data_IF_664880641620
#
_entry.id   IF_664880641620
#
_cell.length_a   1.000
_cell.length_b   1.000
_cell.length_c   1.000
_cell.angle_alpha   90.00
_cell.angle_beta   90.00
_cell.angle_gamma   90.00
#
_symmetry.space_group_name_H-M   'P 1'
#
loop_
_entity.id
_entity.type
_entity.pdbx_description
1 polymer ?
#
# COMPACT_ATOMS: atom_id res chain seq x y z
N UNK A 1 42.08 -48.34 2.31
CA UNK A 1 41.47 -49.93 2.21
C UNK A 1 40.50 -50.77 0.90
N UNK A 2 40.29 -50.83 0.17
CA UNK A 2 40.71 -52.21 -0.39
C UNK A 2 39.07 -53.11 -0.30
N UNK A 3 38.60 -53.08 -1.37
CA UNK A 3 38.98 -54.11 -2.50
C UNK A 3 37.50 -54.41 -2.15
N UNK A 4 37.03 -55.77 -3.06
CA UNK A 4 37.11 -55.42 -4.89
C UNK A 4 36.23 -56.25 -4.98
N UNK A 5 35.58 -56.10 -6.42
CA UNK A 5 35.55 -57.09 -7.64
C UNK A 5 34.37 -58.58 -7.59
N UNK A 6 33.35 -58.42 -8.89
CA UNK A 6 33.83 -59.82 -9.69
C UNK A 6 33.19 -58.95 -10.99
N UNK A 7 34.05 -58.35 -12.18
CA UNK A 7 33.85 -58.03 -13.27
C UNK A 7 33.64 -60.36 -13.91
N UNK A 8 32.92 -60.42 -14.64
CA UNK A 8 33.68 -61.62 -15.63
C UNK A 8 32.86 -60.97 -17.17
N UNK A 9 33.14 -60.75 -18.05
CA UNK A 9 33.25 -60.19 -19.27
C UNK A 9 33.20 -61.44 -20.17
N UNK A 10 32.02 -60.87 -21.60
CA UNK A 10 32.37 -61.00 -23.19
C UNK A 10 31.89 -62.32 -23.36
N UNK A 11 31.60 -62.08 -24.71
CA UNK A 11 31.08 -62.40 -26.23
C UNK A 11 30.45 -63.59 -26.32
N UNK A 12 29.26 -63.44 -26.74
CA UNK A 12 28.75 -63.76 -28.19
C UNK A 12 27.90 -63.18 -29.13
N UNK A 13 28.45 -62.08 -29.42
CA UNK A 13 27.82 -61.47 -30.78
C UNK A 13 28.21 -63.02 -31.88
N UNK A 14 26.93 -62.88 -33.01
CA UNK A 14 26.39 -64.01 -33.60
C UNK A 14 25.62 -64.72 -33.30
N UNK A 15 24.05 -64.32 -33.53
CA UNK A 15 23.28 -65.46 -34.22
C UNK A 15 21.88 -64.85 -33.51
N UNK A 16 21.62 -63.46 -33.58
CA UNK A 16 20.10 -62.76 -33.60
C UNK A 16 19.81 -61.91 -34.89
N UNK A 17 19.82 -62.60 -36.03
CA UNK A 17 19.68 -61.98 -37.12
C UNK A 17 18.68 -62.91 -38.18
N UNK A 18 17.50 -63.30 -37.98
CA UNK A 18 17.07 -64.53 -38.51
C UNK A 18 16.01 -64.80 -37.12
N UNK A 19 14.86 -65.27 -37.81
CA UNK A 19 13.91 -65.32 -37.11
C UNK A 19 13.01 -64.45 -35.84
N UNK A 20 12.50 -63.10 -36.52
CA UNK A 20 11.58 -62.77 -35.88
C UNK A 20 10.54 -61.86 -36.34
N UNK A 21 10.37 -62.72 -38.05
CA UNK A 21 9.21 -61.98 -38.94
C UNK A 21 8.20 -63.16 -38.87
N UNK A 22 7.59 -62.96 -37.93
CA UNK A 22 5.98 -63.55 -38.70
C UNK A 22 4.85 -63.74 -37.22
N UNK A 23 5.01 -63.05 -36.56
CA UNK A 23 3.97 -63.01 -35.36
C UNK A 23 3.71 -61.85 -34.94
N UNK A 24 3.50 -61.06 -35.61
CA UNK A 24 3.31 -59.58 -35.38
C UNK A 24 2.34 -58.73 -36.74
N UNK A 25 1.50 -59.65 -37.36
CA UNK A 25 0.18 -58.92 -38.08
C UNK A 25 -1.14 -59.40 -37.95
N UNK A 26 -1.04 -60.33 -37.52
CA UNK A 26 -2.93 -60.82 -37.35
C UNK A 26 -3.41 -60.92 -35.92
N UNK A 27 -2.85 -60.24 -34.79
CA UNK A 27 -3.49 -59.83 -33.96
C UNK A 27 -4.03 -58.03 -33.40
N UNK A 28 -3.75 -57.44 -34.71
CA UNK A 28 -3.71 -55.61 -34.46
C UNK A 28 -5.22 -55.97 -35.69
N UNK A 29 -6.24 -56.94 -35.81
CA UNK A 29 -7.25 -56.02 -36.87
C UNK A 29 -8.66 -57.07 -36.10
N UNK A 30 -8.36 -57.96 -34.87
CA UNK A 30 -9.78 -57.82 -34.04
C UNK A 30 -10.43 -56.53 -32.98
N UNK A 31 -9.57 -55.73 -32.78
CA UNK A 31 -10.35 -54.99 -31.57
C UNK A 31 -10.36 -53.37 -32.20
N UNK A 32 -10.46 -53.48 -33.42
CA UNK A 32 -10.67 -52.06 -33.87
C UNK A 32 -11.99 -52.17 -34.36
N UNK A 33 -13.39 -52.97 -34.10
CA UNK A 33 -14.39 -53.19 -34.60
C UNK A 33 -15.62 -52.83 -33.52
N UNK A 34 -15.52 -52.19 -32.70
CA UNK A 34 -16.55 -52.38 -31.46
C UNK A 34 -16.65 -51.11 -30.77
N UNK A 35 -16.03 -49.61 -31.34
CA UNK A 35 -16.68 -48.45 -30.66
C UNK A 35 -16.88 -47.48 -31.73
N UNK A 36 -18.09 -47.74 -32.38
CA UNK A 36 -18.82 -46.09 -32.88
C UNK A 36 -19.31 -45.66 -31.71
N UNK A 37 -18.73 -44.48 -31.09
CA UNK A 37 -19.45 -43.09 -31.11
C UNK A 37 -20.04 -42.41 -31.96
N UNK A 38 -21.26 -42.46 -32.05
CA UNK A 38 -22.10 -41.72 -32.92
C UNK A 38 -21.10 -40.13 -32.80
N UNK A 39 -21.08 -39.60 -34.28
CA UNK A 39 -20.83 -38.42 -34.45
C UNK A 39 -21.61 -37.31 -34.60
N UNK A 40 -22.50 -37.10 -33.33
CA UNK A 40 -23.62 -36.38 -32.58
C UNK A 40 -22.16 -34.88 -33.22
N UNK A 41 -22.26 -34.21 -34.41
CA UNK A 41 -22.04 -32.86 -34.52
C UNK A 41 -22.74 -31.85 -33.72
N UNK A 42 -22.11 -31.80 -32.49
CA UNK A 42 -22.12 -30.93 -31.57
C UNK A 42 -21.84 -29.35 -32.34
N UNK A 43 -23.08 -29.13 -33.45
CA UNK A 43 -22.85 -27.58 -33.61
C UNK A 43 -23.14 -26.92 -32.42
N UNK A 44 -21.45 -26.58 -31.66
CA UNK A 44 -21.39 -25.46 -31.47
C UNK A 44 -21.63 -24.43 -32.33
N UNK A 45 -22.51 -23.82 -32.52
CA UNK A 45 -23.08 -22.68 -32.59
C UNK A 45 -21.98 -21.77 -31.93
N UNK A 46 -20.89 -20.98 -32.37
CA UNK A 46 -19.61 -20.63 -32.47
C UNK A 46 -20.84 -19.06 -32.29
N UNK A 47 -21.23 -18.81 -31.28
CA UNK A 47 -22.20 -17.85 -31.53
C UNK A 47 -21.21 -16.75 -31.58
N UNK A 48 -21.53 -15.95 -32.91
CA UNK A 48 -21.02 -14.73 -33.26
C UNK A 48 -21.13 -13.55 -32.15
N UNK A 49 -21.00 -13.71 -30.78
CA UNK A 49 -20.40 -13.10 -29.73
C UNK A 49 -19.28 -12.72 -29.47
N UNK A 50 -18.57 -12.78 -30.15
CA UNK A 50 -17.01 -12.88 -29.89
C UNK A 50 -16.16 -12.43 -31.10
N UNK A 51 -16.41 -11.92 -32.20
CA UNK A 51 -16.04 -11.14 -33.40
C UNK A 51 -15.73 -9.42 -33.40
N UNK A 52 -16.43 -9.19 -32.17
CA UNK A 52 -16.51 -7.41 -31.88
C UNK A 52 -15.54 -7.35 -30.75
N UNK A 53 -15.63 -8.13 -29.74
CA UNK A 53 -14.81 -8.03 -28.81
C UNK A 53 -13.03 -8.15 -29.07
N UNK A 54 -12.88 -8.73 -29.89
CA UNK A 54 -11.50 -9.21 -30.40
C UNK A 54 -10.99 -8.06 -31.23
N UNK A 55 -11.54 -7.09 -31.64
CA UNK A 55 -11.29 -5.49 -32.17
C UNK A 55 -11.41 -4.61 -30.84
N UNK A 56 -11.74 -4.66 -29.45
CA UNK A 56 -12.00 -4.07 -28.73
C UNK A 56 -10.02 -3.57 -28.31
N UNK A 57 -10.53 -2.41 -27.71
CA UNK A 57 -9.17 -2.02 -27.26
C UNK A 57 -8.34 -2.75 -26.21
N UNK A 58 -7.06 -2.70 -25.74
CA UNK A 58 -6.63 -3.40 -25.08
C UNK A 58 -6.04 -2.43 -24.11
N UNK A 59 -6.10 -2.88 -22.92
CA UNK A 59 -5.93 -1.45 -21.75
C UNK A 59 -5.17 -2.43 -20.55
N UNK A 60 -4.20 -1.60 -19.75
CA UNK A 60 -3.34 -2.18 -18.50
C UNK A 60 -3.66 -0.99 -17.57
N UNK A 61 -4.74 -1.75 -16.71
CA UNK A 61 -4.93 -0.38 -15.83
C UNK A 61 -4.00 -0.57 -14.54
N UNK A 62 -3.17 0.71 -14.15
CA UNK A 62 -2.67 0.27 -13.16
C UNK A 62 -3.25 1.41 -12.42
N UNK A 63 -3.82 0.67 -11.09
CA UNK A 63 -4.71 0.78 -10.09
C UNK A 63 -4.28 -0.22 -8.94
N UNK A 64 -3.88 0.54 -7.48
CA UNK A 64 -3.88 -0.45 -6.79
C UNK A 64 -5.32 -1.03 -6.27
N UNK A 65 -6.02 0.38 -5.71
CA UNK A 65 -7.28 0.63 -5.08
C UNK A 65 -8.19 0.90 -5.97
N UNK A 66 -8.22 0.42 -6.93
CA UNK A 66 -9.86 0.24 -7.71
C UNK A 66 -10.46 -1.41 -7.73
N UNK A 67 -11.80 -0.81 -7.58
CA UNK A 67 -12.39 -2.00 -7.42
C UNK A 67 -12.47 -3.13 -9.03
N UNK A 68 -11.66 -3.62 -9.41
CA UNK A 68 -11.37 -3.91 -10.82
C UNK A 68 -12.96 -4.64 -11.29
N UNK A 69 -13.15 -5.78 -10.35
CA UNK A 69 -14.67 -6.29 -10.57
C UNK A 69 -15.69 -5.40 -11.03
N UNK A 70 -15.88 -4.38 -10.22
CA UNK A 70 -16.81 -3.29 -10.40
C UNK A 70 -16.60 -2.42 -12.04
N UNK A 71 -15.21 -2.36 -11.99
CA UNK A 71 -14.82 -1.38 -13.03
C UNK A 71 -14.80 -2.22 -14.45
N UNK A 72 -14.69 -3.47 -14.27
CA UNK A 72 -15.11 -4.35 -15.45
C UNK A 72 -16.49 -4.79 -16.36
N UNK A 73 -17.36 -4.84 -15.06
CA UNK A 73 -18.78 -4.69 -15.49
C UNK A 73 -19.17 -3.52 -15.72
N UNK A 74 -19.01 -2.59 -15.43
CA UNK A 74 -19.19 -0.89 -15.63
C UNK A 74 -18.84 -1.00 -17.12
N UNK A 75 -17.47 -1.33 -17.35
CA UNK A 75 -16.65 -1.15 -18.93
C UNK A 75 -16.43 -2.18 -19.70
N UNK A 76 -17.93 -2.88 -20.07
CA UNK A 76 -17.08 -4.50 -20.96
C UNK A 76 -16.86 -4.22 -22.59
N UNK A 77 -16.53 -3.23 -22.76
CA UNK A 77 -16.55 -3.03 -24.37
C UNK A 77 -15.15 -2.87 -24.85
N UNK A 78 -14.10 -2.94 -23.62
CA UNK A 78 -12.60 -2.77 -23.86
C UNK A 78 -12.31 -4.18 -23.40
N UNK A 79 -11.16 -4.45 -23.44
CA UNK A 79 -10.10 -5.51 -23.08
C UNK A 79 -8.95 -5.10 -22.38
N UNK A 80 -9.41 -5.95 -21.25
CA UNK A 80 -7.95 -5.72 -19.49
C UNK A 80 -7.12 -6.46 -19.90
N UNK A 81 -5.89 -6.31 -20.51
CA UNK A 81 -4.72 -6.89 -20.10
C UNK A 81 -3.91 -6.97 -19.45
N UNK A 82 -3.54 -8.18 -18.72
CA UNK A 82 -2.36 -8.21 -17.62
C UNK A 82 -0.68 -7.97 -17.58
N UNK A 83 -0.52 -7.75 -18.95
CA UNK A 83 0.97 -6.94 -19.19
C UNK A 83 0.75 -6.08 -19.93
N UNK A 84 1.75 -4.54 -19.15
CA UNK A 84 1.33 -3.35 -19.94
C UNK A 84 2.54 -3.34 -21.30
N UNK A 85 2.69 -4.37 -21.94
CA UNK A 85 3.48 -4.70 -23.20
C UNK A 85 2.52 -5.22 -24.28
N UNK A 86 1.10 -5.82 -23.72
CA UNK A 86 -0.11 -6.09 -24.49
C UNK A 86 -0.71 -5.24 -24.61
N UNK A 87 -0.76 -4.15 -23.68
CA UNK A 87 -1.44 -3.04 -23.70
C UNK A 87 -1.22 -1.90 -24.94
N UNK A 88 -2.61 -1.37 -25.72
CA UNK A 88 -2.61 -0.54 -26.56
C UNK A 88 -2.76 0.80 -25.59
N UNK A 89 -2.87 0.89 -24.66
CA UNK A 89 -3.36 1.58 -23.74
C UNK A 89 -3.20 1.44 -22.35
N UNK A 90 -2.02 2.67 -21.88
CA UNK A 90 -1.50 1.80 -20.25
C UNK A 90 -2.33 3.11 -19.37
N UNK A 91 -2.97 2.99 -18.35
CA UNK A 91 -3.60 4.30 -17.76
C UNK A 91 -3.11 3.98 -16.27
N UNK A 92 -2.68 5.06 -15.92
CA UNK A 92 -2.02 5.00 -14.50
C UNK A 92 -2.98 6.05 -13.77
N UNK A 93 -3.71 5.01 -12.33
CA UNK A 93 -4.25 6.08 -11.52
C UNK A 93 -3.44 6.29 -10.38
N UNK A 94 -3.18 7.61 -10.05
CA UNK A 94 -2.38 7.48 -8.83
C UNK A 94 -4.30 8.71 -8.01
N UNK A 95 -3.45 8.93 -6.74
CA UNK A 95 -4.48 9.74 -5.50
C UNK A 95 -3.01 10.23 -5.02
N UNK A 96 -3.74 11.65 -4.28
CA UNK A 96 -3.44 12.16 -3.14
C UNK A 96 -4.18 12.65 -2.23
N UNK A 97 -4.53 13.09 -1.03
CA UNK A 97 -5.20 14.03 -0.51
C UNK A 97 -5.40 15.17 -0.86
N UNK A 98 -6.66 16.03 -1.03
CA UNK A 98 -7.31 16.62 -1.28
C UNK A 98 -7.50 17.52 -0.50
N UNK A 99 -7.17 19.25 -0.52
CA UNK A 99 -7.43 19.93 0.76
C UNK A 99 -8.76 20.32 1.02
N UNK A 100 -9.96 20.11 0.33
CA UNK A 100 -11.10 19.78 1.01
C UNK A 100 -12.04 18.43 1.62
N UNK A 101 -10.98 17.58 2.12
CA UNK A 101 -11.12 16.29 3.19
C UNK A 101 -11.25 15.36 2.00
N UNK A 102 -11.20 15.03 0.60
CA UNK A 102 -10.89 13.69 0.27
C UNK A 102 -10.23 13.47 -0.63
N UNK A 103 -9.60 12.70 -1.75
CA UNK A 103 -8.95 12.26 -2.40
C UNK A 103 -9.27 12.67 -4.04
N UNK A 104 -7.76 13.60 -4.46
CA UNK A 104 -7.76 13.70 -5.77
C UNK A 104 -7.12 12.63 -6.49
N UNK A 105 -8.20 11.95 -7.41
CA UNK A 105 -7.45 11.13 -8.03
C UNK A 105 -7.19 11.68 -9.64
N UNK A 106 -5.94 11.32 -10.09
CA UNK A 106 -5.73 11.48 -11.16
C UNK A 106 -5.16 10.50 -12.40
N UNK A 107 -6.01 10.26 -13.57
CA UNK A 107 -5.89 9.05 -14.56
C UNK A 107 -5.06 9.58 -15.50
N UNK A 108 -3.93 9.05 -15.90
CA UNK A 108 -2.89 9.52 -16.87
C UNK A 108 -3.08 8.40 -18.04
N UNK A 109 -3.66 8.82 -19.10
CA UNK A 109 -3.45 7.78 -20.66
C UNK A 109 -2.63 7.94 -21.44
N UNK A 110 -1.69 6.47 -21.59
CA UNK A 110 -0.61 6.92 -22.73
C UNK A 110 -0.93 5.80 -23.49
N UNK A 111 -1.25 6.26 -25.11
CA UNK A 111 -1.39 5.53 -25.44
C UNK A 111 0.03 4.71 -26.08
N UNK A 112 -0.23 3.43 -26.77
CA UNK A 112 0.58 2.67 -27.15
C UNK A 112 0.44 1.78 -28.49
N UNK A 113 1.78 1.49 -29.36
CA UNK A 113 1.27 1.08 -30.70
C UNK A 113 1.00 1.49 -31.48
N UNK A 114 -0.73 1.03 -31.81
CA UNK A 114 -1.64 2.34 -32.89
C UNK A 114 -2.06 3.51 -32.25
N UNK A 115 -1.83 3.64 -30.94
CA UNK A 115 -2.38 4.75 -30.27
C UNK A 115 -1.40 5.64 -29.96
N UNK A 116 0.32 5.56 -29.95
CA UNK A 116 1.21 6.25 -29.46
C UNK A 116 1.05 7.48 -29.70
N UNK A 117 1.22 8.68 -28.70
CA UNK A 117 1.03 9.84 -29.17
C UNK A 117 -0.22 10.29 -28.31
N UNK A 118 -1.34 9.95 -28.70
CA UNK A 118 -2.46 9.59 -28.08
C UNK A 118 -1.93 10.05 -26.37
N UNK A 119 -1.76 10.58 -26.01
CA UNK A 119 -1.86 10.72 -23.99
C UNK A 119 -3.45 11.77 -23.54
N UNK A 120 -3.27 11.73 -22.56
CA UNK A 120 -4.09 12.29 -21.85
C UNK A 120 -3.77 12.46 -20.60
N UNK A 121 -4.49 13.18 -19.71
CA UNK A 121 -4.73 13.05 -17.95
C UNK A 121 -6.12 13.72 -17.86
N UNK A 122 -6.32 13.03 -16.90
CA UNK A 122 -7.80 13.80 -16.42
C UNK A 122 -8.09 13.70 -14.86
N UNK A 123 -8.74 14.34 -14.02
CA UNK A 123 -8.42 14.66 -12.78
C UNK A 123 -10.17 14.11 -12.43
N UNK A 124 -9.96 14.13 -10.85
CA UNK A 124 -11.20 13.95 -10.30
C UNK A 124 -11.28 14.05 -8.42
N UNK A 125 -11.66 15.18 -8.32
CA UNK A 125 -11.75 15.03 -6.17
C UNK A 125 -13.25 14.55 -6.15
N UNK A 126 -12.45 13.67 -4.73
CA UNK A 126 -13.91 13.33 -3.97
C UNK A 126 -13.97 14.24 -2.90
N UNK A 127 -15.47 13.93 -2.04
CA UNK A 127 -15.51 14.56 -1.01
C UNK A 127 -15.79 13.81 -0.07
N UNK A 128 -15.43 13.92 1.04
CA UNK A 128 -15.49 13.64 2.15
C UNK A 128 -16.51 12.80 2.86
N UNK A 129 -17.68 13.49 2.43
CA UNK A 129 -19.13 12.72 2.48
C UNK A 129 -19.20 11.51 1.73
N UNK A 130 -18.65 11.81 0.75
CA UNK A 130 -19.22 10.61 -0.59
C UNK A 130 -18.82 9.76 -0.39
N UNK A 131 -20.25 8.45 -0.37
CA UNK A 131 -19.17 6.91 0.26
C UNK A 131 -18.51 6.19 -0.70
N UNK A 132 -17.65 4.96 -0.51
CA UNK A 132 -16.67 4.47 -1.49
C UNK A 132 -17.26 3.77 -2.91
N UNK A 133 -19.11 3.50 -2.71
CA UNK A 133 -19.68 3.84 -4.15
C UNK A 133 -19.83 4.85 -5.13
N UNK A 134 -19.95 5.87 -4.26
CA UNK A 134 -20.06 6.97 -5.03
C UNK A 134 -18.83 7.17 -5.59
N UNK A 135 -17.59 7.09 -5.05
CA UNK A 135 -16.39 7.47 -5.68
C UNK A 135 -16.01 6.37 -6.18
N UNK A 136 -16.34 5.13 -6.25
CA UNK A 136 -15.82 4.30 -7.47
C UNK A 136 -17.01 4.25 -8.33
N UNK A 137 -18.04 4.76 -8.34
CA UNK A 137 -18.89 5.08 -9.69
C UNK A 137 -18.04 5.99 -10.76
N UNK A 138 -17.86 7.21 -9.59
CA UNK A 138 -17.33 8.40 -10.45
C UNK A 138 -15.86 8.29 -10.87
N UNK A 139 -14.99 7.61 -10.23
CA UNK A 139 -13.49 7.03 -10.53
C UNK A 139 -14.10 6.19 -12.00
N UNK A 140 -14.84 5.59 -12.02
CA UNK A 140 -15.46 4.68 -12.99
C UNK A 140 -15.25 5.39 -13.84
N UNK A 141 -16.52 6.05 -13.95
CA UNK A 141 -16.77 7.16 -15.09
C UNK A 141 -15.97 7.90 -15.61
N UNK A 142 -14.91 8.74 -15.19
CA UNK A 142 -14.29 9.19 -15.39
C UNK A 142 -12.81 8.39 -16.59
N UNK A 143 -12.70 6.98 -15.98
CA UNK A 143 -12.16 6.30 -16.90
C UNK A 143 -12.77 6.27 -18.04
N UNK A 144 -14.61 6.05 -18.17
CA UNK A 144 -15.28 5.70 -19.10
C UNK A 144 -15.20 6.74 -20.30
N UNK A 145 -14.88 7.92 -19.63
CA UNK A 145 -14.83 9.06 -20.01
C UNK A 145 -13.14 9.28 -21.28
N UNK A 146 -12.16 9.01 -20.84
CA UNK A 146 -10.98 8.63 -20.99
C UNK A 146 -10.63 8.04 -22.05
N UNK A 147 -11.38 6.98 -22.13
CA UNK A 147 -11.51 6.04 -23.08
C UNK A 147 -12.33 5.80 -24.12
N UNK A 148 -13.05 6.82 -24.02
CA UNK A 148 -13.75 7.35 -25.29
C UNK A 148 -13.00 7.46 -26.58
N UNK A 149 -11.37 8.26 -26.84
CA UNK A 149 -11.11 8.93 -27.49
C UNK A 149 -10.36 7.72 -28.26
N UNK A 150 -10.07 6.42 -27.42
CA UNK A 150 -9.16 5.51 -27.63
C UNK A 150 -10.92 3.89 -28.67
N UNK A 151 -11.46 4.20 -28.06
CA UNK A 151 -12.97 3.00 -28.66
C UNK A 151 -13.59 3.78 -29.92
N UNK A 152 -13.34 5.12 -29.80
CA UNK A 152 -13.88 6.01 -31.13
C UNK A 152 -12.96 5.51 -32.51
N UNK A 153 -11.98 4.82 -32.39
CA UNK A 153 -10.84 4.56 -33.50
C UNK A 153 -11.30 2.33 -33.51
N UNK A 154 -12.41 2.27 -32.97
CA UNK A 154 -12.55 0.81 -32.76
C UNK A 154 -13.44 0.50 -33.65
N UNK A 155 -14.02 -0.28 -34.33
CA UNK A 155 -15.60 -0.60 -35.17
C UNK A 155 -16.70 -0.78 -33.41
N UNK A 156 -16.36 -0.80 -32.38
CA UNK A 156 -16.99 -0.79 -30.88
C UNK A 156 -17.51 0.58 -30.97
N UNK A 157 -17.39 1.53 -31.51
CA UNK A 157 -17.77 3.14 -31.38
C UNK A 157 -19.11 2.41 -31.94
N UNK A 158 -19.96 2.23 -32.56
CA UNK A 158 -21.20 1.97 -33.29
C UNK A 158 -22.09 1.35 -31.65
N UNK A 159 -21.37 0.55 -30.45
CA UNK A 159 -21.75 0.14 -29.73
C UNK A 159 -22.42 1.18 -28.78
N UNK A 160 -21.76 2.70 -28.48
CA UNK A 160 -21.34 3.22 -27.54
C UNK A 160 -22.65 4.32 -27.66
N UNK A 161 -23.61 4.75 -26.93
CA UNK A 161 -24.18 5.73 -26.40
C UNK A 161 -23.31 6.89 -25.39
N UNK A 162 -23.72 7.92 -25.80
CA UNK A 162 -23.13 8.65 -24.93
C UNK A 162 -24.20 10.19 -24.83
N UNK A 163 -25.01 9.58 -23.37
CA UNK A 163 -26.10 11.14 -23.24
C UNK A 163 -25.78 11.80 -22.06
N UNK A 164 -26.05 13.00 -22.49
CA UNK A 164 -26.04 14.03 -21.37
C UNK A 164 -27.48 14.06 -20.84
N UNK A 165 -27.19 13.73 -19.06
CA UNK A 165 -28.49 14.57 -18.04
C UNK A 165 -28.46 15.82 -18.08
N UNK A 166 -29.58 16.42 -18.30
CA UNK A 166 -29.56 18.06 -18.15
C UNK A 166 -29.96 18.67 -17.38
N UNK A 167 -29.71 17.98 -16.00
CA UNK A 167 -29.64 18.68 -14.66
C UNK A 167 -28.40 19.23 -14.11
N UNK A 168 -27.96 20.16 -15.41
CA UNK A 168 -26.68 21.14 -14.72
C UNK A 168 -27.29 22.34 -14.95
N UNK A 169 -27.62 22.55 -13.33
CA UNK A 169 -27.75 24.07 -12.09
C UNK A 169 -26.87 24.08 -11.70
N UNK A 170 -25.88 25.04 -12.15
CA UNK A 170 -24.25 25.34 -11.39
C UNK A 170 -24.69 26.10 -10.43
N UNK A 171 -25.30 25.53 -9.53
CA UNK A 171 -25.30 26.28 -8.16
C UNK A 171 -23.52 26.54 -7.75
N UNK A 172 -23.45 27.38 -7.52
CA UNK A 172 -22.41 28.03 -7.32
C UNK A 172 -22.03 27.38 -5.76
N UNK A 173 -21.62 26.04 -5.87
CA UNK A 173 -21.11 25.64 -4.10
C UNK A 173 -19.93 26.82 -3.79
N UNK A 174 -20.83 27.52 -2.94
CA UNK A 174 -19.53 28.46 -2.09
C UNK A 174 -19.55 27.76 -0.77
N UNK A 175 -18.29 27.12 -0.89
CA UNK A 175 -17.51 26.65 0.57
C UNK A 175 -17.74 27.42 1.48
N UNK A 176 -18.61 27.17 2.55
CA UNK A 176 -18.91 27.35 3.73
C UNK A 176 -17.61 27.63 5.32
N UNK A 177 -17.03 26.34 4.70
CA UNK A 177 -15.81 25.69 5.42
C UNK A 177 -14.37 26.80 5.23
N UNK A 178 -14.21 27.67 3.96
CA UNK A 178 -13.30 28.20 3.52
C UNK A 178 -11.94 27.14 3.50
N UNK A 179 -11.89 25.79 2.76
CA UNK A 179 -10.65 24.45 2.96
C UNK A 179 -10.58 24.10 4.48
N UNK A 180 -11.44 24.14 5.63
CA UNK A 180 -11.06 23.81 6.58
C UNK A 180 -11.71 22.26 6.72
N UNK A 181 -10.98 21.41 7.01
CA UNK A 181 -11.19 19.86 7.12
C UNK A 181 -11.48 19.15 8.75
N UNK A 182 -12.30 18.59 9.37
CA UNK A 182 -12.65 18.23 10.30
C UNK A 182 -12.95 16.65 10.46
N UNK A 183 -11.89 15.79 10.62
CA UNK A 183 -12.07 14.34 11.08
C UNK A 183 -11.66 14.08 12.52
N UNK A 184 -13.00 12.84 12.69
CA UNK A 184 -12.70 12.44 14.08
C UNK A 184 -12.83 10.96 14.02
N UNK A 185 -12.09 10.57 14.13
CA UNK A 185 -12.07 8.63 15.06
C UNK A 185 -11.77 8.26 16.23
N UNK A 186 -12.89 7.09 16.76
CA UNK A 186 -12.61 6.36 17.71
C UNK A 186 -12.94 5.11 17.59
N UNK A 187 -11.78 4.04 18.00
CA UNK A 187 -11.54 2.95 17.76
C UNK A 187 -11.76 2.16 19.00
N UNK A 188 -12.42 1.74 19.56
CA UNK A 188 -12.19 0.76 20.62
C UNK A 188 -12.58 -0.23 20.65
N UNK A 189 -11.56 -1.27 20.50
CA UNK A 189 -11.45 -2.76 21.29
C UNK A 189 -11.08 -3.39 22.08
N UNK A 190 -12.58 -4.69 22.06
CA UNK A 190 -12.14 -4.85 23.74
C UNK A 190 -12.43 -6.31 23.38
N UNK A 191 -11.51 -6.89 23.95
CA UNK A 191 -11.05 -8.79 23.74
C UNK A 191 -11.20 -9.44 25.35
N UNK A 192 -12.26 -10.18 25.18
CA UNK A 192 -12.61 -10.57 26.71
C UNK A 192 -12.50 -12.53 27.01
N UNK A 193 -11.42 -13.06 27.53
CA UNK A 193 -11.37 -14.23 27.58
C UNK A 193 -11.37 -14.34 29.59
N UNK A 194 -12.01 -16.04 29.58
CA UNK A 194 -11.67 -16.42 30.95
C UNK A 194 -10.30 -16.00 31.76
N UNK A 195 -9.28 -15.90 31.74
CA UNK A 195 -8.25 -15.11 31.99
C UNK A 195 -7.56 -14.27 31.36
N UNK A 196 -7.66 -13.90 30.86
CA UNK A 196 -7.37 -12.24 29.83
C UNK A 196 -8.70 -11.50 29.53
N UNK A 197 -8.29 -10.24 29.48
CA UNK A 197 -8.90 -8.61 29.17
C UNK A 197 -8.18 -7.82 28.75
N UNK A 198 -8.29 -7.46 27.45
CA UNK A 198 -8.06 -5.82 26.70
C UNK A 198 -8.53 -5.48 26.74
N UNK A 199 -8.63 -3.96 26.82
CA UNK A 199 -9.47 -2.80 26.29
C UNK A 199 -8.05 -2.09 25.61
N UNK A 200 -8.74 -1.84 23.95
CA UNK A 200 -7.37 -0.62 23.54
C UNK A 200 -8.15 0.28 22.89
N UNK A 201 -7.79 1.43 23.19
CA UNK A 201 -8.73 3.01 22.57
C UNK A 201 -7.43 3.79 21.83
N UNK A 202 -7.99 3.87 20.43
CA UNK A 202 -7.34 4.61 19.41
C UNK A 202 -8.53 5.72 19.24
N UNK A 203 -7.89 7.04 19.39
CA UNK A 203 -8.23 7.96 19.19
C UNK A 203 -8.17 9.10 18.50
N UNK A 204 -8.64 9.34 16.99
CA UNK A 204 -7.64 9.93 15.72
C UNK A 204 -8.48 11.40 15.99
N UNK A 205 -7.66 12.95 15.94
CA UNK A 205 -8.59 14.18 15.54
C UNK A 205 -7.48 15.10 14.31
N UNK A 206 -7.98 15.10 13.42
CA UNK A 206 -7.51 15.52 11.91
C UNK A 206 -8.27 16.76 11.71
N UNK A 207 -7.49 17.88 11.80
CA UNK A 207 -8.31 19.41 11.40
C UNK A 207 -7.07 19.75 10.37
N UNK A 208 -7.03 19.90 9.23
CA UNK A 208 -5.85 20.45 7.80
C UNK A 208 -6.85 21.50 7.31
N UNK A 209 -6.25 22.21 6.73
CA UNK A 209 -6.70 23.32 6.10
C UNK A 209 -5.38 23.50 5.00
N UNK A 210 -6.23 23.13 3.75
CA UNK A 210 -5.32 23.14 2.91
C UNK A 210 -5.74 24.23 1.41
N UNK A 211 -4.62 25.10 1.34
CA UNK A 211 -4.60 25.91 -0.15
C UNK A 211 -3.45 25.71 -0.38
N UNK A 212 -3.38 26.46 -2.09
CA UNK A 212 -2.06 26.42 -2.71
C UNK A 212 -0.71 27.15 -1.80
N UNK A 213 -1.41 28.19 -1.07
CA UNK A 213 -0.07 29.32 -0.38
C UNK A 213 0.09 28.62 0.97
N UNK A 214 -0.89 28.07 1.67
CA UNK A 214 -1.10 27.96 2.99
C UNK A 214 -1.31 26.53 3.21
N UNK A 215 -0.85 25.40 3.94
CA UNK A 215 -1.12 24.39 4.69
C UNK A 215 -1.14 24.21 6.34
N UNK A 216 -1.70 23.94 7.01
CA UNK A 216 -2.28 23.88 8.69
C UNK A 216 -2.76 22.30 8.72
N UNK A 217 -1.84 21.67 9.42
CA UNK A 217 -2.56 20.33 9.68
C UNK A 217 -2.03 20.41 11.38
N UNK A 218 -3.50 19.91 12.50
CA UNK A 218 -3.10 19.58 13.67
C UNK A 218 -4.07 18.15 13.54
N UNK A 219 -3.04 17.12 14.08
CA UNK A 219 -3.10 15.95 14.38
C UNK A 219 -2.88 15.23 15.80
N UNK A 220 -4.57 15.02 16.03
CA UNK A 220 -3.66 14.34 17.54
C UNK A 220 -4.30 13.15 17.89
N UNK A 221 -3.49 11.82 18.06
CA UNK A 221 -3.67 10.51 18.19
C UNK A 221 -3.35 10.57 19.79
N UNK A 222 -4.44 9.73 20.49
CA UNK A 222 -4.85 9.18 21.57
C UNK A 222 -4.70 7.73 21.59
N UNK A 223 -3.33 7.17 21.96
CA UNK A 223 -3.40 5.38 22.49
C UNK A 223 -3.83 5.24 23.69
N UNK A 224 -4.84 4.59 24.15
CA UNK A 224 -4.50 3.87 25.74
C UNK A 224 -4.99 2.44 25.90
N UNK A 225 -4.30 1.07 25.93
CA UNK A 225 -4.55 -0.17 26.18
C UNK A 225 -4.24 -0.54 27.55
N UNK A 226 -5.04 -1.60 27.96
CA UNK A 226 -5.24 -2.20 29.31
C UNK A 226 -5.76 -3.79 29.20
N UNK A 227 -4.36 -4.15 30.12
CA UNK A 227 -4.28 -5.62 29.87
C UNK A 227 -4.35 -6.13 31.22
N UNK A 228 -5.44 -6.99 31.42
CA UNK A 228 -5.91 -7.84 32.87
C UNK A 228 -5.81 -9.41 32.48
N UNK A 229 -4.88 -9.62 33.42
CA UNK A 229 -4.24 -11.40 33.12
C UNK A 229 -5.37 -11.71 34.87
N UNK A 230 -5.88 -12.72 35.08
CA UNK A 230 -6.33 -13.35 36.03
C UNK A 230 -5.74 -15.27 36.10
N UNK A 231 -5.09 -14.90 37.27
CA UNK A 231 -4.45 -16.20 37.11
C UNK A 231 -5.59 -17.50 38.34
N UNK A 232 -5.34 -18.87 38.17
CA UNK A 232 -6.18 -19.55 39.14
C UNK A 232 -7.81 -18.81 39.16
N UNK A 233 -7.98 -18.65 37.91
CA UNK A 233 -9.23 -18.53 37.24
C UNK A 233 -10.25 -19.55 38.45
N UNK A 234 -11.56 -19.20 38.80
CA UNK A 234 -13.08 -19.92 39.59
C UNK A 234 -11.85 -20.28 40.81
N UNK A 235 -11.21 -19.89 41.55
CA UNK A 235 -10.71 -20.60 42.65
C UNK A 235 -10.49 -19.44 43.66
N UNK A 236 -10.77 -19.52 45.12
CA UNK A 236 -10.65 -19.01 46.40
C UNK A 236 -9.03 -18.25 46.42
N UNK A 237 -7.74 -18.64 45.47
CA UNK A 237 -6.72 -18.26 45.20
C UNK A 237 -6.67 -17.67 44.06
N UNK A 238 -7.31 -16.91 43.56
CA UNK A 238 -7.36 -15.92 42.21
C UNK A 238 -6.86 -14.66 42.07
N UNK A 239 -5.60 -14.32 41.44
CA UNK A 239 -4.58 -13.17 41.48
C UNK A 239 -5.06 -12.48 40.09
N UNK A 240 -4.90 -11.18 40.28
CA UNK A 240 -4.92 -10.20 39.02
C UNK A 240 -3.63 -9.42 38.83
N UNK A 241 -3.43 -9.30 37.92
CA UNK A 241 -2.66 -8.45 37.49
C UNK A 241 -3.19 -7.58 36.58
N UNK A 242 -2.59 -5.91 36.53
CA UNK A 242 -3.37 -5.37 35.53
C UNK A 242 -2.63 -4.08 35.16
N UNK A 243 -1.68 -4.12 33.81
CA UNK A 243 -0.82 -3.49 32.88
C UNK A 243 -1.35 -2.49 32.12
N UNK A 244 -1.54 -1.17 31.93
CA UNK A 244 -2.16 0.15 31.71
C UNK A 244 -0.95 0.77 30.57
N UNK A 245 -0.84 1.28 29.18
CA UNK A 245 -0.07 1.50 28.38
C UNK A 245 -0.88 3.04 28.01
N UNK A 246 -0.45 3.88 28.30
CA UNK A 246 -0.79 5.62 27.03
C UNK A 246 0.46 5.99 26.60
N UNK A 247 -0.12 6.63 25.44
CA UNK A 247 0.46 7.77 24.81
C UNK A 247 -0.55 9.19 24.07
N UNK A 248 0.16 9.93 24.21
CA UNK A 248 -0.94 11.24 23.46
C UNK A 248 0.14 11.86 22.60
N UNK A 249 -0.11 12.18 21.44
CA UNK A 249 0.92 12.64 20.16
C UNK A 249 -0.15 13.97 19.51
N UNK A 250 0.59 15.02 19.61
CA UNK A 250 -0.40 16.18 18.76
C UNK A 250 1.20 16.54 17.95
N UNK A 251 0.69 16.77 16.31
CA UNK A 251 1.58 17.33 15.32
C UNK A 251 0.79 18.33 15.22
N UNK A 252 1.50 19.27 15.17
CA UNK A 252 1.37 20.62 14.17
C UNK A 252 1.88 20.90 13.37
N UNK A 253 1.55 21.15 12.27
CA UNK A 253 2.43 21.90 10.72
C UNK A 253 1.62 22.65 10.09
N UNK A 254 2.54 23.68 10.43
CA UNK A 254 1.99 25.41 9.43
C UNK A 254 3.23 25.36 8.38
N UNK A 255 2.71 25.80 7.53
CA UNK A 255 3.55 25.91 6.23
C UNK A 255 2.91 26.98 5.11
N UNK A 256 3.74 27.85 4.74
CA UNK A 256 3.35 28.54 3.56
C UNK A 256 4.69 28.67 2.47
N UNK A 257 3.89 28.43 1.16
CA UNK A 257 4.69 28.24 0.02
C UNK A 257 5.05 29.20 0.10
N UNK A 258 6.57 29.34 -0.56
CA UNK A 258 7.32 30.60 -1.11
C UNK A 258 7.24 30.78 -2.53
N UNK A 259 7.75 29.53 -3.12
CA UNK A 259 7.60 29.38 -4.68
C UNK A 259 7.00 28.27 -5.27
N UNK A 260 7.38 27.85 -6.38
CA UNK A 260 7.06 26.29 -6.60
C UNK A 260 7.91 25.28 -5.89
N UNK A 261 8.94 25.84 -5.35
CA UNK A 261 10.06 24.69 -5.03
C UNK A 261 10.45 24.87 -3.50
N UNK A 262 10.44 26.06 -3.13
CA UNK A 262 10.88 26.88 -1.62
C UNK A 262 8.87 26.52 -0.70
N UNK A 263 9.85 25.83 0.55
CA UNK A 263 8.01 26.32 1.84
C UNK A 263 8.84 26.48 3.09
N UNK A 264 8.79 27.39 3.70
CA UNK A 264 9.20 27.19 4.86
C UNK A 264 7.29 27.24 6.03
N UNK A 265 8.28 26.58 7.53
CA UNK A 265 7.15 26.34 8.53
C UNK A 265 7.65 26.19 9.86
N UNK A 266 6.99 25.83 10.36
CA UNK A 266 6.90 25.39 12.09
C UNK A 266 6.43 24.05 11.87
N UNK A 267 7.51 22.87 12.12
CA UNK A 267 6.29 21.28 12.88
C UNK A 267 6.70 21.58 14.49
N UNK A 268 5.68 21.65 15.12
CA UNK A 268 5.35 21.80 16.49
C UNK A 268 4.68 20.07 17.27
N UNK A 269 5.49 19.45 18.06
CA UNK A 269 4.79 17.92 18.28
C UNK A 269 4.77 18.33 19.77
N UNK A 270 4.33 17.66 20.08
CA UNK A 270 3.51 17.65 21.87
C UNK A 270 3.09 16.03 22.30
N UNK A 271 3.77 15.60 23.21
CA UNK A 271 3.21 14.28 23.49
C UNK A 271 3.40 13.75 24.84
N UNK A 272 2.78 13.11 25.19
CA UNK A 272 3.07 12.24 26.70
C UNK A 272 2.99 10.60 26.56
N UNK A 273 3.94 9.33 26.65
CA UNK A 273 3.76 7.94 26.90
C UNK A 273 4.74 7.49 27.79
N UNK A 274 3.79 6.48 28.61
CA UNK A 274 3.99 5.74 29.84
C UNK A 274 5.54 5.25 29.48
N UNK A 275 5.41 4.17 27.86
CA UNK A 275 6.34 3.34 27.34
C UNK A 275 7.83 4.24 27.46
N UNK A 276 7.88 5.48 26.77
CA UNK A 276 8.55 6.14 26.55
C UNK A 276 9.52 6.93 27.79
N UNK A 277 8.88 6.89 28.72
CA UNK A 277 8.81 7.59 29.95
C UNK A 277 8.39 8.93 30.15
N UNK A 278 7.92 9.57 29.31
CA UNK A 278 7.48 11.23 28.88
C UNK A 278 6.16 11.02 29.50
N UNK A 279 5.99 12.26 30.46
CA UNK A 279 5.15 12.36 31.16
C UNK A 279 4.72 14.00 30.01
N UNK A 280 5.58 14.68 29.84
CA UNK A 280 5.46 15.95 28.76
C UNK A 280 6.61 15.86 27.66
N UNK A 281 6.35 15.49 26.15
CA UNK A 281 7.08 16.15 25.57
C UNK A 281 6.97 17.32 24.56
N UNK A 282 7.91 18.15 24.67
CA UNK A 282 7.61 19.45 23.41
C UNK A 282 8.18 19.66 22.53
N UNK A 283 8.21 19.61 21.20
CA UNK A 283 9.06 19.58 20.26
C UNK A 283 8.68 21.17 19.06
N UNK A 284 9.47 22.43 19.39
CA UNK A 284 9.19 23.40 18.28
C UNK A 284 10.20 23.86 17.14
N UNK A 285 10.10 23.06 16.22
CA UNK A 285 10.65 23.17 15.16
C UNK A 285 10.46 24.09 14.02
N UNK A 286 10.55 24.97 13.74
CA UNK A 286 10.95 25.89 12.43
C UNK A 286 12.01 25.70 11.41
N UNK A 287 11.15 24.89 10.27
CA UNK A 287 11.67 24.44 9.32
C UNK A 287 11.78 25.02 7.92
N UNK A 288 12.37 24.34 7.08
CA UNK A 288 12.10 25.04 5.46
C UNK A 288 12.56 24.09 4.98
N UNK A 289 11.97 23.90 3.05
CA UNK A 289 12.23 22.87 2.90
C UNK A 289 12.35 23.46 1.53
N UNK A 290 13.22 22.30 0.56
CA UNK A 290 13.25 22.43 -0.99
C UNK A 290 13.13 21.42 -1.87
N UNK A 291 11.96 21.19 -2.86
CA UNK A 291 11.24 20.56 -3.53
C UNK A 291 11.92 20.72 -4.84
N UNK A 292 13.15 19.39 -5.38
CA UNK A 292 13.35 19.73 -6.40
C UNK A 292 12.82 19.49 -8.09
N UNK A 293 11.67 19.04 -7.40
CA UNK A 293 10.11 19.20 -8.69
C UNK A 293 9.60 20.29 -8.14
N UNK A 294 8.79 21.10 -9.19
CA UNK A 294 7.81 21.46 -8.35
C UNK A 294 6.56 21.13 -8.42
N UNK A 295 5.50 21.37 -7.36
CA UNK A 295 3.96 21.28 -6.55
C UNK A 295 3.18 20.31 -7.60
N UNK A 296 3.16 20.89 -9.33
CA UNK A 296 2.41 20.10 -10.01
C UNK A 296 2.84 19.03 -10.61
N UNK A 297 3.76 18.28 -10.14
CA UNK A 297 4.65 17.23 -10.85
C UNK A 297 4.85 16.12 -9.09
N UNK A 298 4.21 16.41 -8.36
CA UNK A 298 4.66 15.60 -6.76
C UNK A 298 3.84 14.47 -6.98
N UNK A 299 2.66 14.04 -8.03
CA UNK A 299 1.58 12.76 -7.84
C UNK A 299 3.03 11.77 -8.72
N UNK A 300 3.82 12.14 -9.12
CA UNK A 300 4.55 11.32 -10.01
C UNK A 300 6.16 11.17 -9.79
N UNK A 301 6.93 12.68 -9.18
CA UNK A 301 8.09 12.44 -8.96
C UNK A 301 7.95 13.56 -8.12
N UNK A 302 8.91 12.98 -6.48
CA UNK A 302 8.66 14.21 -5.64
C UNK A 302 10.74 13.93 -5.29
N UNK A 303 11.09 14.90 -4.73
CA UNK A 303 11.93 14.85 -4.53
C UNK A 303 12.74 16.32 -3.44
N UNK A 304 11.88 15.78 -1.95
CA UNK A 304 12.40 17.07 -1.08
C UNK A 304 12.88 16.77 0.18
N UNK A 305 13.53 18.33 0.41
CA UNK A 305 14.65 18.15 1.56
C UNK A 305 14.12 19.13 2.70
N UNK A 306 13.57 18.51 3.40
CA UNK A 306 13.33 19.24 4.89
C UNK A 306 14.11 19.39 5.60
N UNK A 307 14.80 20.59 6.05
CA UNK A 307 15.56 20.94 7.06
C UNK A 307 15.28 21.72 8.20
N UNK A 308 14.83 21.64 9.50
CA UNK A 308 14.12 21.71 10.62
C UNK A 308 15.36 21.97 12.03
N UNK A 309 15.25 22.78 12.59
CA UNK A 309 15.98 23.39 13.72
C UNK A 309 15.41 23.61 14.91
N UNK A 310 15.50 23.87 16.48
CA UNK A 310 14.57 24.27 17.66
C UNK A 310 14.63 23.11 19.24
N UNK A 311 13.83 23.36 19.69
CA UNK A 311 13.90 23.42 21.35
C UNK A 311 12.94 22.18 21.15
N UNK A 312 13.38 21.07 22.68
CA UNK A 312 12.47 20.18 22.91
C UNK A 312 12.90 20.12 24.31
N UNK A 313 11.52 20.28 24.93
CA UNK A 313 11.25 20.53 26.13
C UNK A 313 10.78 18.80 26.76
N UNK A 314 11.76 18.28 27.35
CA UNK A 314 10.85 16.77 27.99
C UNK A 314 11.01 17.00 29.48
N UNK A 315 9.62 16.55 30.45
CA UNK A 315 9.34 16.17 31.70
C UNK A 315 8.99 14.67 31.51
N UNK A 316 9.87 13.85 32.94
CA UNK A 316 9.64 12.37 32.75
C UNK A 316 8.97 11.80 33.95
N UNK A 317 8.03 10.83 33.46
CA UNK A 317 7.43 10.33 34.67
C UNK A 317 8.23 9.62 35.70
N UNK A 318 9.50 9.27 35.17
CA UNK A 318 10.51 8.52 36.97
C UNK A 318 11.91 8.86 36.13
N UNK A 319 12.61 8.94 36.59
CA UNK A 319 14.40 9.14 36.51
C UNK A 319 14.67 8.58 35.55
N UNK A 320 15.71 9.21 34.52
CA UNK A 320 16.49 8.68 33.16
C UNK A 320 17.52 7.95 33.71
N UNK A 321 17.98 7.32 32.85
CA UNK A 321 19.54 6.97 33.19
C UNK A 321 20.38 7.45 33.23
N UNK A 322 20.14 8.85 33.09
CA UNK A 322 21.34 9.90 33.23
C UNK A 322 20.78 10.75 34.05
N UNK A 323 20.47 10.33 34.85
CA UNK A 323 19.45 10.99 36.22
C UNK A 323 18.90 12.41 35.88
N UNK A 324 17.89 12.06 35.13
CA UNK A 324 17.39 13.65 35.19
C UNK A 324 15.84 13.20 35.36
N UNK A 325 14.90 14.22 35.62
CA UNK A 325 13.33 14.04 35.63
C UNK A 325 13.33 15.18 34.62
N UNK A 326 13.50 16.24 34.44
CA UNK A 326 13.31 17.30 33.08
C UNK A 326 14.43 17.89 32.31
N UNK A 327 14.40 17.69 31.26
CA UNK A 327 15.31 18.69 30.16
C UNK A 327 15.23 19.41 29.26
N UNK A 328 15.96 20.31 28.81
CA UNK A 328 15.49 21.23 27.60
C UNK A 328 16.78 20.73 26.58
N UNK A 329 16.48 20.64 25.55
CA UNK A 329 17.35 20.14 24.18
C UNK A 329 17.48 21.43 23.31
N UNK A 330 18.60 21.46 22.21
CA UNK A 330 18.57 22.14 21.16
C UNK A 330 18.81 21.06 20.26
N UNK A 331 18.57 20.70 19.32
CA UNK A 331 18.77 20.12 18.23
C UNK A 331 18.23 20.35 16.67
N UNK A 332 18.76 19.78 15.55
CA UNK A 332 18.19 19.99 14.42
C UNK A 332 18.13 18.34 13.91
N UNK A 333 17.02 18.63 12.27
CA UNK A 333 15.99 17.07 11.93
C UNK A 333 16.64 17.43 10.21
N UNK A 334 17.11 16.79 9.58
CA UNK A 334 16.87 16.57 8.08
C UNK A 334 16.08 15.30 7.75
N UNK A 335 15.01 16.07 6.93
CA UNK A 335 14.90 14.38 6.18
C UNK A 335 14.35 14.96 4.77
N UNK A 336 14.70 13.75 3.91
CA UNK A 336 14.95 14.01 2.46
C UNK A 336 14.38 12.49 1.98
N UNK A 337 13.04 13.06 1.51
CA UNK A 337 12.18 12.37 0.68
C UNK A 337 11.78 11.98 -0.55
N UNK A 338 11.99 10.80 -1.12
CA UNK A 338 12.05 10.26 -2.86
C UNK A 338 11.14 9.59 -2.86
N UNK A 339 10.22 10.13 -4.28
CA UNK A 339 8.81 9.08 -4.59
C UNK A 339 9.02 9.39 -6.31
N UNK A 340 8.98 8.28 -6.66
CA UNK A 340 9.21 7.63 -8.38
C UNK A 340 8.08 6.76 -8.66
N UNK A 341 7.18 7.18 -9.61
CA UNK A 341 5.92 6.35 -10.23
C UNK A 341 5.94 6.07 -11.47
N UNK A 342 6.30 5.00 -11.96
CA UNK A 342 6.37 4.64 -13.77
C UNK A 342 5.86 3.35 -13.92
N UNK A 343 5.96 2.88 -15.47
CA UNK A 343 5.28 1.96 -16.09
C UNK A 343 5.94 0.47 -15.03
N UNK A 344 7.01 0.31 -14.88
CA UNK A 344 7.74 -0.64 -13.99
C UNK A 344 7.58 -0.97 -12.53
N UNK A 345 6.81 0.12 -12.50
CA UNK A 345 6.75 0.26 -10.60
C UNK A 345 6.73 1.32 -10.06
N UNK A 346 6.95 1.49 -8.15
CA UNK A 346 7.08 2.56 -7.87
C UNK A 346 7.93 2.47 -6.61
N UNK A 347 8.69 3.34 -6.54
CA UNK A 347 10.07 3.76 -5.11
C UNK A 347 9.70 4.89 -4.39
N UNK A 348 9.62 4.61 -3.23
CA UNK A 348 9.40 6.05 -1.96
C UNK A 348 10.63 5.32 -0.78
N UNK A 349 11.36 6.35 -0.83
CA UNK A 349 12.66 6.36 0.06
C UNK A 349 12.16 7.43 1.09
N UNK A 350 12.55 7.42 2.32
CA UNK A 350 12.87 8.25 3.44
C UNK A 350 13.88 8.61 4.22
N UNK A 351 15.19 9.15 4.00
CA UNK A 351 16.27 9.52 4.75
C UNK A 351 15.92 10.49 5.88
N UNK A 352 15.67 10.18 7.25
CA UNK A 352 15.81 11.10 7.97
C UNK A 352 16.75 10.96 8.88
N UNK A 353 18.01 12.33 8.74
CA UNK A 353 19.29 12.93 10.23
C UNK A 353 18.44 13.43 11.52
N UNK A 354 19.26 12.99 12.77
CA UNK A 354 18.63 14.06 13.45
C UNK A 354 19.84 13.82 14.81
N UNK A 355 20.26 14.95 15.38
CA UNK A 355 20.88 15.49 16.42
C UNK A 355 20.64 16.05 17.59
N UNK A 356 21.20 16.42 18.38
CA UNK A 356 21.32 17.27 19.25
C UNK A 356 22.57 18.26 19.15
N UNK A 357 22.55 19.25 19.29
CA UNK A 357 23.28 20.44 18.90
C UNK A 357 24.97 20.58 20.64
N UNK A 358 24.23 19.98 21.79
CA UNK A 358 25.06 20.17 22.85
C UNK A 358 26.30 18.96 22.72
N UNK A 359 25.81 18.11 22.01
CA UNK A 359 26.63 16.31 21.58
C UNK A 359 25.98 16.25 20.84
N UNK A 360 26.66 15.64 19.52
CA UNK A 360 26.65 15.26 18.29
C UNK A 360 26.28 13.92 18.38
N UNK A 361 27.14 13.19 19.14
CA UNK A 361 26.84 11.64 19.50
C UNK A 361 25.40 11.48 19.43
N UNK A 362 24.55 12.16 20.38
CA UNK A 362 23.25 11.86 20.49
C UNK A 362 22.51 12.07 18.99
N UNK A 363 22.25 11.03 18.29
CA UNK A 363 21.77 10.98 16.71
C UNK A 363 20.94 10.10 16.69
N UNK A 364 20.47 10.38 15.48
CA UNK A 364 19.65 9.13 14.79
C UNK A 364 19.71 9.13 13.01
N UNK A 365 20.15 8.01 12.47
CA UNK A 365 19.70 8.31 11.00
C UNK A 365 19.07 7.09 11.00
N UNK A 366 17.76 7.21 10.07
CA UNK A 366 16.35 5.87 9.56
C UNK A 366 16.51 6.11 8.32
N UNK A 367 16.47 5.32 7.57
CA UNK A 367 16.28 5.14 6.29
C UNK A 367 15.01 4.24 5.66
N UNK A 368 14.50 4.48 5.39
CA UNK A 368 12.88 3.34 5.56
C UNK A 368 12.49 4.11 3.78
N UNK A 369 11.95 2.58 3.24
CA UNK A 369 11.97 2.34 1.91
C UNK A 369 10.77 1.30 1.54
N UNK A 370 10.26 1.22 0.55
CA UNK A 370 9.23 0.58 -0.27
C UNK A 370 9.56 0.85 -1.81
N UNK A 371 9.97 -0.55 -2.08
CA UNK A 371 10.15 -0.56 -3.83
C UNK A 371 9.42 -1.75 -4.45
N UNK A 372 8.24 -1.51 -5.39
CA UNK A 372 7.37 -2.38 -6.07
C UNK A 372 7.84 -2.37 -7.25
N UNK A 373 8.46 -3.45 -8.48
CA UNK A 373 8.74 -3.36 -9.14
C UNK A 373 8.41 -4.79 -10.20
N UNK A 374 7.87 -4.42 -11.25
CA UNK A 374 7.54 -5.46 -12.17
C UNK A 374 8.26 -5.95 -12.91
N UNK A 375 9.11 -6.96 -12.93
CA UNK A 375 10.24 -7.98 -13.64
C UNK A 375 9.47 -8.26 -15.10
N UNK A 376 8.74 -9.03 -15.05
CA UNK A 376 8.02 -9.78 -16.24
C UNK A 376 6.59 -9.85 -16.21
N UNK A 377 6.03 -10.66 -17.17
CA UNK A 377 4.68 -10.43 -17.16
C UNK A 377 4.14 -11.70 -16.18
N UNK A 378 3.16 -10.86 -15.68
CA UNK A 378 2.18 -11.58 -14.24
C UNK A 378 3.59 -11.30 -12.65
N UNK A 379 5.09 -11.58 -13.01
CA UNK A 379 5.89 -11.01 -11.84
C UNK A 379 6.13 -9.81 -11.66
N UNK A 380 5.74 -9.92 -10.04
CA UNK A 380 6.25 -8.45 -9.44
C UNK A 380 7.03 -8.59 -8.17
N UNK A 381 7.58 -7.51 -7.44
CA UNK A 381 7.97 -7.88 -6.24
C UNK A 381 7.99 -6.50 -5.75
N UNK A 382 7.64 -6.62 -4.20
CA UNK A 382 7.38 -5.97 -3.49
C UNK A 382 8.45 -5.87 -2.23
N UNK A 383 9.05 -4.71 -2.06
CA UNK A 383 10.28 -4.95 -1.14
C UNK A 383 9.91 -3.90 0.33
N UNK A 384 9.54 -3.90 1.15
CA UNK A 384 9.25 -2.75 2.06
C UNK A 384 10.49 -2.91 3.13
N UNK A 385 11.03 -2.31 3.90
CA UNK A 385 12.46 -2.09 5.09
C UNK A 385 12.54 -0.86 5.30
N UNK A 386 13.12 -0.82 6.60
CA UNK A 386 13.51 0.31 7.50
C UNK A 386 15.06 -0.13 8.01
N UNK A 387 16.15 0.42 8.02
CA UNK A 387 16.96 0.41 9.03
C UNK A 387 17.29 2.01 9.86
N UNK A 388 17.29 1.98 11.38
CA UNK A 388 17.87 2.63 12.21
C UNK A 388 19.19 2.47 12.82
N UNK A 389 19.91 3.65 12.80
CA UNK A 389 21.16 3.78 13.95
C UNK A 389 20.28 5.03 14.91
N UNK A 390 20.52 4.23 16.43
CA UNK A 390 19.70 5.31 17.62
C UNK A 390 20.68 5.01 18.47
N UNK A 391 21.24 6.31 18.98
CA UNK A 391 22.10 6.70 20.07
C UNK A 391 21.26 7.65 20.90
N UNK A 392 19.92 8.51 20.84
CA UNK A 392 19.18 9.27 20.79
C UNK A 392 18.63 9.02 22.12
N UNK A 393 17.74 8.01 22.45
CA UNK A 393 17.11 7.40 23.97
C UNK A 393 17.41 8.27 24.91
N UNK A 394 17.03 9.17 25.21
CA UNK A 394 17.80 10.02 26.38
C UNK A 394 16.66 10.19 27.14
N UNK A 395 15.31 9.56 27.04
CA UNK A 395 14.11 9.18 27.92
C UNK A 395 13.95 8.02 28.55
N UNK A 396 15.02 7.05 28.65
CA UNK A 396 14.78 5.65 29.20
C UNK A 396 14.96 5.44 30.58
N UNK A 397 14.23 5.21 31.15
CA UNK A 397 13.47 5.05 32.63
C UNK A 397 14.99 4.08 32.99
N UNK A 398 15.58 5.02 34.42
CA UNK A 398 16.13 3.94 35.26
C UNK A 398 15.90 2.49 35.74
N UNK A 399 16.77 1.86 36.27
CA UNK A 399 16.66 0.52 36.79
C UNK A 399 16.31 -0.41 36.32
N UNK A 400 16.30 -1.67 36.29
CA UNK A 400 15.85 -2.99 36.27
C UNK A 400 14.48 -3.15 35.71
N UNK A 401 14.36 -4.10 34.62
CA UNK A 401 13.11 -4.24 33.85
C UNK A 401 12.40 -5.63 34.46
N UNK A 402 10.88 -5.79 34.56
CA UNK A 402 10.71 -6.67 34.88
C UNK A 402 10.25 -7.51 33.74
N UNK A 403 9.82 -8.94 34.08
CA UNK A 403 9.66 -10.21 32.92
C UNK A 403 8.47 -9.16 32.13
N UNK A 404 7.39 -8.89 33.03
CA UNK A 404 6.19 -8.56 32.63
C UNK A 404 6.34 -7.37 31.54
N UNK A 405 6.83 -6.09 32.19
CA UNK A 405 7.36 -5.00 31.48
C UNK A 405 8.02 -5.48 29.84
N UNK A 406 8.84 -6.22 30.22
CA UNK A 406 9.29 -6.94 28.96
C UNK A 406 8.43 -7.35 28.30
N UNK A 407 8.04 -8.77 28.29
CA UNK A 407 7.21 -9.16 27.51
C UNK A 407 6.15 -8.66 27.01
N UNK A 408 5.10 -7.61 27.82
CA UNK A 408 4.01 -6.97 27.56
C UNK A 408 4.58 -5.45 26.80
N UNK A 409 6.06 -5.37 26.58
CA UNK A 409 6.38 -4.07 26.15
C UNK A 409 5.89 -3.16 26.86
N UNK A 410 5.87 -2.87 28.35
CA UNK A 410 4.92 -2.06 29.12
C UNK A 410 6.15 -0.38 28.84
N UNK A 411 7.58 -0.93 28.40
CA UNK A 411 8.67 0.20 29.11
C UNK A 411 9.58 -0.14 27.56
N UNK A 412 10.53 1.06 27.41
CA UNK A 412 11.38 1.13 25.90
C UNK A 412 12.62 0.36 26.36
N UNK A 413 12.93 -0.39 25.74
CA UNK A 413 14.35 -1.07 25.57
C UNK A 413 15.43 -0.50 24.85
N UNK A 414 16.20 -0.27 25.83
CA UNK A 414 17.94 0.10 25.13
C UNK A 414 18.45 -0.37 23.81
N UNK A 415 18.43 -0.10 22.94
CA UNK A 415 18.64 -0.39 21.39
C UNK A 415 19.67 0.77 21.01
N UNK A 416 21.05 -0.15 20.19
CA UNK A 416 21.63 0.92 19.37
C UNK A 416 21.03 1.10 17.34
N UNK A 417 19.57 0.17 17.38
CA UNK A 417 19.67 -0.51 16.19
C UNK A 417 18.17 -0.52 15.77
N UNK A 418 17.32 -0.28 14.45
CA UNK A 418 16.25 -1.15 14.65
C UNK A 418 16.73 -1.92 12.78
N UNK A 419 16.11 -2.71 12.82
CA UNK A 419 16.08 -3.19 11.32
C UNK A 419 14.72 -3.75 11.35
N UNK A 420 14.25 -3.49 9.58
CA UNK A 420 12.79 -4.47 9.80
C UNK A 420 12.60 -4.20 7.75
N UNK A 421 11.93 -5.17 7.72
CA UNK A 421 11.84 -5.58 6.06
C UNK A 421 10.77 -6.58 5.94
N UNK A 422 10.53 -6.84 4.53
CA UNK A 422 9.76 -7.72 3.81
C UNK A 422 9.77 -7.81 2.34
N UNK A 423 9.56 -8.88 2.27
CA UNK A 423 9.69 -8.80 0.51
C UNK A 423 8.39 -10.17 0.01
N UNK A 424 7.74 -9.61 -0.98
CA UNK A 424 6.30 -9.87 -1.42
C UNK A 424 6.55 -10.34 -2.68
N UNK A 425 6.53 -11.71 -3.32
CA UNK A 425 6.85 -12.24 -4.69
C UNK A 425 5.52 -12.61 -4.90
N UNK A 426 4.96 -11.93 -5.82
CA UNK A 426 3.63 -12.09 -6.66
C UNK A 426 3.72 -12.37 -8.32
N UNK A 427 3.66 -13.71 -8.36
CA UNK A 427 3.24 -14.24 -9.78
C UNK A 427 1.97 -15.10 -10.22
N UNK A 428 1.27 -14.18 -11.06
CA UNK A 428 0.01 -14.15 -11.32
C UNK A 428 0.56 -14.72 -13.04
N UNK A 429 -0.28 -15.87 -13.37
CA UNK A 429 -0.24 -16.73 -14.18
C UNK A 429 -1.93 -16.82 -14.67
N UNK A 430 -1.93 -17.21 -16.42
CA UNK A 430 -3.16 -17.72 -17.00
C UNK A 430 -3.67 -16.57 -17.68
N UNK A 431 -5.30 -16.79 -17.88
CA UNK A 431 -5.54 -15.87 -19.52
C UNK A 431 -4.75 -14.47 -19.46
N UNK A 432 -4.58 -13.75 -20.40
CA UNK A 432 -4.35 -12.60 -21.02
C UNK A 432 -5.42 -11.31 -20.62
N UNK A 433 -6.79 -12.01 -20.90
CA UNK A 433 -8.29 -11.29 -20.35
C UNK A 433 -8.52 -11.82 -18.93
N UNK A 434 -8.88 -10.56 -18.54
CA UNK A 434 -9.44 -10.82 -17.25
C UNK A 434 -11.40 -10.00 -17.31
N UNK A 435 -12.13 -10.22 -18.30
CA UNK A 435 -12.94 -9.55 -18.46
C UNK A 435 -14.24 -9.81 -18.08
N UNK A 436 -14.17 -11.62 -16.72
CA UNK A 436 -15.29 -12.10 -16.63
C UNK A 436 -15.44 -11.81 -15.44
N UNK A 437 -16.39 -11.60 -14.57
CA UNK A 437 -16.78 -11.65 -13.07
C UNK A 437 -17.73 -12.46 -12.81
N UNK A 438 -17.35 -13.22 -11.86
CA UNK A 438 -18.38 -14.26 -11.39
C UNK A 438 -18.74 -14.34 -9.40
N UNK A 439 -19.72 -13.70 -9.34
CA UNK A 439 -19.16 -13.53 -7.55
C UNK A 439 -19.92 -14.93 -6.81
N UNK A 440 -20.43 -16.29 -7.54
CA UNK A 440 -20.79 -17.66 -6.44
C UNK A 440 -19.81 -17.66 -5.48
N UNK A 441 -20.20 -18.47 -4.94
CA UNK A 441 -19.54 -18.74 -4.03
C UNK A 441 -18.18 -18.11 -3.66
N UNK A 442 -18.09 -16.94 -3.27
CA UNK A 442 -16.57 -16.57 -2.77
C UNK A 442 -16.63 -16.35 -1.33
N UNK A 443 -15.49 -17.58 -0.59
CA UNK A 443 -15.66 -17.77 0.61
C UNK A 443 -16.50 -16.32 1.51
N UNK A 444 -16.60 -16.78 2.71
CA UNK A 444 -17.32 -15.64 3.49
C UNK A 444 -16.72 -15.44 4.44
N UNK A 445 -15.64 -15.39 4.23
CA UNK A 445 -14.50 -14.43 5.12
C UNK A 445 -14.28 -13.14 5.39
N UNK A 446 -15.67 -12.68 5.89
CA UNK A 446 -15.25 -11.36 6.19
C UNK A 446 -14.21 -11.09 7.29
N UNK A 447 -12.89 -10.69 6.79
CA UNK A 447 -11.71 -9.86 7.58
C UNK A 447 -12.62 -8.49 8.44
N UNK A 448 -13.16 -8.97 9.31
CA UNK A 448 -13.84 -7.66 10.47
C UNK A 448 -12.20 -6.93 10.50
#
# INVERSE_FOLDING_TARGET
>A
MIFAQRKLNDNYIHMIFGIMKNCTKNLMILIIALTIPSILKSQENISAVDSTRAKAVKIFLDCNDCDMNYTRQEIPYINYVRDVREAEVFILVTDQDAGSGGEQFTFTFQGQGKFKGLNDTLTYTSSPDQTNTVIREKRTNMLKMGLMRYVAKTPLFNEIEIKHNQELESEEVVDKWNNWVFELSTEPQYESEEANKQLELRNSINISKITPDIKLEFEMDHFFNREKFIENVNTDSATTSTYTTSALMINNLFVKSISDHWSAGLLWDLGSSTRENLNFRSDFLPSIEYDIYPYSEATHRQLRILYSAGVQINNYIDTTVYNKMKETLYGQKLNVAFQLQKKWGSINLLLMGSNYFHDFSKNRIELIGSVRIRIFKGLSIDLNGGVAHINDQLSLNKGDISEAERLLQLRELATKYRVEGGIELTYIFGSIYNNIVNPRFSSSDFHY
#
